data_IF_778450218833
#
_entry.id   IF_778450218833
#
_cell.length_a   1.000
_cell.length_b   1.000
_cell.length_c   1.000
_cell.angle_alpha   90.00
_cell.angle_beta   90.00
_cell.angle_gamma   90.00
#
_symmetry.space_group_name_H-M   'P 1'
#
loop_
_entity.id
_entity.type
_entity.pdbx_description
1 polymer ?
#
# COMPACT_ATOMS: atom_id res chain seq x y z
N UNK A 1 -1.39 -4.34 -2.79
CA UNK A 1 -1.09 -5.88 -3.66
C UNK A 1 0.14 -5.72 -4.58
N UNK A 2 0.95 -6.19 -4.95
CA UNK A 2 2.04 -6.52 -5.94
C UNK A 2 2.00 -7.58 -6.61
N UNK A 3 2.55 -7.50 -8.16
CA UNK A 3 2.21 -8.16 -8.81
C UNK A 3 3.85 -8.62 -9.80
N UNK A 4 4.42 -7.14 -9.39
CA UNK A 4 5.83 -6.90 -9.71
C UNK A 4 6.46 -5.77 -8.61
N UNK A 5 7.71 -5.84 -8.39
CA UNK A 5 8.45 -5.15 -7.47
C UNK A 5 8.64 -3.51 -8.74
N UNK A 6 8.64 -3.12 -9.29
CA UNK A 6 8.48 -2.16 -10.50
C UNK A 6 6.96 -1.30 -9.68
N UNK A 7 5.99 -1.75 -9.38
CA UNK A 7 4.95 -1.53 -8.95
C UNK A 7 4.95 -0.97 -7.42
N UNK A 8 5.81 -1.41 -6.74
CA UNK A 8 6.78 -1.15 -5.27
C UNK A 8 7.19 0.45 -5.84
N UNK A 9 7.72 0.73 -6.90
CA UNK A 9 8.80 1.59 -6.86
C UNK A 9 7.91 2.88 -7.47
N UNK A 10 6.47 2.30 -8.30
CA UNK A 10 5.81 3.05 -8.86
C UNK A 10 4.95 3.71 -7.69
N UNK A 11 4.51 3.01 -6.67
CA UNK A 11 3.69 3.79 -5.50
C UNK A 11 4.79 4.42 -4.86
N UNK A 12 5.77 4.44 -4.19
CA UNK A 12 6.72 5.23 -3.76
C UNK A 12 7.00 6.68 -4.01
N UNK A 13 6.82 6.69 -5.60
CA UNK A 13 6.88 7.42 -6.62
C UNK A 13 6.01 8.78 -6.64
N UNK A 14 4.75 8.01 -6.51
CA UNK A 14 3.29 8.72 -6.71
C UNK A 14 3.37 9.21 -5.27
N UNK A 15 3.42 8.05 -4.09
CA UNK A 15 2.98 8.58 -2.61
C UNK A 15 4.36 8.55 -1.69
N UNK A 16 5.09 9.77 -2.01
CA UNK A 16 6.69 9.67 -0.60
C UNK A 16 6.09 9.58 0.54
N UNK A 17 5.57 8.45 1.42
CA UNK A 17 5.77 8.33 2.65
C UNK A 17 4.45 7.39 2.94
N UNK A 18 4.39 6.52 2.53
CA UNK A 18 2.66 5.99 2.10
C UNK A 18 3.15 4.31 2.96
N UNK A 19 4.06 3.88 2.98
CA UNK A 19 4.49 2.57 3.90
C UNK A 19 4.41 3.30 5.40
N UNK A 20 3.35 3.66 5.82
CA UNK A 20 3.30 3.50 8.02
C UNK A 20 2.17 2.82 7.86
N UNK A 21 2.08 1.86 8.29
CA UNK A 21 1.08 0.76 8.97
C UNK A 21 0.26 0.24 7.83
N UNK A 22 0.80 0.15 6.37
CA UNK A 22 -0.23 -0.20 5.17
C UNK A 22 0.79 -1.63 5.58
N UNK A 23 -0.06 -2.98 4.70
CA UNK A 23 0.31 -4.17 4.62
C UNK A 23 0.37 -4.17 3.04
N UNK A 24 1.67 -4.86 2.81
CA UNK A 24 1.49 -5.90 1.92
C UNK A 24 1.26 -7.06 1.21
N UNK A 25 1.23 -7.48 0.10
CA UNK A 25 0.43 -8.58 -0.36
C UNK A 25 1.11 -9.04 -1.48
N UNK A 26 2.51 -9.97 -1.78
CA UNK A 26 3.17 -9.95 -2.58
C UNK A 26 2.97 -11.57 -2.96
N UNK A 27 2.82 -11.40 -4.83
CA UNK A 27 3.18 -12.76 -5.40
C UNK A 27 4.13 -14.00 -5.16
N UNK A 28 5.19 -13.34 -5.29
CA UNK A 28 6.81 -13.34 -5.26
C UNK A 28 7.39 -13.10 -3.87
N UNK A 29 8.50 -14.12 -3.56
CA UNK A 29 9.63 -13.67 -2.56
C UNK A 29 10.53 -12.20 -3.25
N UNK A 30 10.62 -11.89 -4.22
CA UNK A 30 11.61 -10.70 -5.31
C UNK A 30 10.85 -8.96 -4.45
N UNK A 31 9.32 -9.77 -4.74
CA UNK A 31 8.48 -8.41 -4.60
C UNK A 31 8.52 -8.09 -2.81
N UNK A 32 7.91 -9.21 -2.51
CA UNK A 32 7.88 -9.36 -1.01
C UNK A 32 8.67 -8.52 -0.10
N UNK A 33 10.33 -9.08 -1.02
CA UNK A 33 11.49 -8.44 -0.19
C UNK A 33 11.30 -6.67 -0.97
N UNK A 34 10.78 -6.28 -2.00
CA UNK A 34 10.60 -5.07 -2.14
C UNK A 34 10.13 -3.89 -1.79
N UNK A 35 8.86 -4.82 -1.20
CA UNK A 35 7.68 -3.85 -0.45
C UNK A 35 8.34 -3.95 0.98
N UNK A 36 9.22 -4.71 1.72
CA UNK A 36 9.77 -4.59 2.82
C UNK A 36 11.02 -3.69 3.34
N UNK A 37 11.78 -3.77 2.10
CA UNK A 37 12.86 -2.56 1.77
C UNK A 37 12.16 -1.32 1.83
N UNK A 38 10.66 -1.14 1.10
CA UNK A 38 10.01 -0.32 0.86
C UNK A 38 9.76 0.21 2.57
N UNK A 39 9.49 -0.35 3.27
CA UNK A 39 8.99 0.07 4.42
C UNK A 39 7.36 -0.46 5.05
N UNK A 40 6.78 -1.19 4.56
CA UNK A 40 5.71 -1.26 5.07
C UNK A 40 5.49 -2.40 6.34
N UNK A 41 4.55 -2.16 6.93
CA UNK A 41 4.46 -2.52 8.05
C UNK A 41 4.41 -4.00 8.33
N UNK A 42 3.47 -4.86 7.46
CA UNK A 42 3.38 -6.35 7.15
C UNK A 42 3.64 -6.29 5.83
N UNK A 43 3.93 -7.86 5.49
CA UNK A 43 4.34 -8.25 4.15
C UNK A 43 4.16 -9.64 4.22
N UNK A 44 3.10 -9.76 3.38
CA UNK A 44 2.75 -11.36 3.51
C UNK A 44 3.24 -11.83 1.51
N UNK A 45 3.73 -13.12 1.55
CA UNK A 45 3.83 -14.19 0.15
C UNK A 45 2.10 -14.86 0.37
N UNK A 46 2.01 -14.93 -1.33
CA UNK A 46 0.95 -15.76 -1.28
C UNK A 46 1.31 -16.43 -3.12
N UNK A 47 0.72 -17.36 -3.47
CA UNK A 47 1.13 -18.26 -4.83
C UNK A 47 0.07 -17.40 -5.68
N UNK A 48 1.14 -17.17 -7.02
CA UNK A 48 0.53 -16.17 -8.69
C UNK A 48 -0.48 -17.21 -8.70
N UNK A 49 -1.50 -17.38 -8.01
CA UNK A 49 -3.20 -18.34 -8.78
C UNK A 49 -3.92 -17.65 -7.73
N UNK A 50 -4.85 -17.33 -8.87
CA UNK A 50 -6.38 -16.23 -8.48
C UNK A 50 -6.69 -16.63 -6.85
N UNK A 51 -7.35 -17.81 -6.47
CA UNK A 51 -7.46 -18.29 -5.23
C UNK A 51 -6.69 -18.07 -4.25
N UNK A 52 -5.13 -18.26 -4.35
CA UNK A 52 -4.28 -17.93 -3.57
C UNK A 52 -4.36 -16.20 -3.19
N UNK A 53 -4.40 -15.90 -4.06
CA UNK A 53 -4.90 -14.10 -3.66
C UNK A 53 -6.29 -13.85 -3.33
N UNK A 54 -7.01 -14.59 -3.54
CA UNK A 54 -8.34 -13.78 -2.69
C UNK A 54 -8.48 -14.33 -1.17
N UNK A 55 -7.88 -15.53 -1.02
CA UNK A 55 -7.78 -15.96 0.46
C UNK A 55 -6.86 -15.21 1.06
N UNK A 56 -6.02 -14.40 0.46
CA UNK A 56 -5.19 -13.62 0.83
C UNK A 56 -5.19 -12.30 1.39
N UNK A 57 -6.13 -11.57 0.55
CA UNK A 57 -7.16 -10.62 0.72
C UNK A 57 -7.93 -10.66 2.01
N UNK A 58 -8.66 -11.75 1.18
CA UNK A 58 -9.81 -12.24 2.74
C UNK A 58 -9.22 -12.37 4.15
N UNK A 59 -8.00 -12.71 4.24
CA UNK A 59 -7.45 -13.17 5.57
C UNK A 59 -6.68 -11.82 5.96
N UNK A 60 -6.65 -10.87 5.32
CA UNK A 60 -5.70 -9.39 5.66
C UNK A 60 -7.24 -8.97 6.08
N UNK A 61 -8.53 -8.65 6.64
CA UNK A 61 -9.26 -8.31 7.66
C UNK A 61 -9.28 -6.90 7.15
N UNK A 62 -9.92 -6.14 6.99
CA UNK A 62 -10.29 -4.42 6.96
C UNK A 62 -9.98 -4.04 8.24
N UNK A 63 -8.35 -3.37 8.24
CA UNK A 63 -8.57 -2.48 9.52
C UNK A 63 -8.15 -1.44 8.69
N UNK A 64 -9.21 -0.30 8.27
CA UNK A 64 -9.23 0.92 7.96
C UNK A 64 -8.98 1.54 8.76
N UNK A 65 -7.86 1.87 9.36
CA UNK A 65 -7.87 3.42 10.07
C UNK A 65 -7.81 3.95 8.99
N UNK A 66 -9.28 4.94 8.55
CA UNK A 66 -9.34 5.97 8.04
C UNK A 66 -8.46 6.92 8.44
N UNK A 67 -7.38 7.25 7.63
CA UNK A 67 -6.68 8.61 8.17
C UNK A 67 -7.09 9.64 7.71
N UNK A 68 -7.53 10.59 8.98
CA UNK A 68 -8.20 12.16 8.62
C UNK A 68 -7.54 12.85 7.19
N UNK A 69 -8.20 12.33 6.53
CA UNK A 69 -7.83 13.93 5.08
C UNK A 69 -8.29 15.33 5.73
N UNK A 70 -6.94 15.73 6.34
CA UNK A 70 -6.87 16.83 6.92
C UNK A 70 -7.06 18.16 5.70
N UNK A 71 -8.07 17.88 5.22
CA UNK A 71 -8.37 18.86 4.01
C UNK A 71 -8.66 20.14 4.52
N UNK A 72 -7.75 20.74 4.97
CA UNK A 72 -7.50 22.43 5.67
C UNK A 72 -6.50 23.01 5.29
N UNK A 73 -7.20 23.40 4.01
CA UNK A 73 -6.63 24.05 3.18
C UNK A 73 -7.87 25.35 2.77
N UNK A 74 -7.92 26.44 3.80
CA UNK A 74 -8.02 27.67 3.45
C UNK A 74 -8.05 28.19 2.18
N UNK A 75 -8.84 28.07 1.32
CA UNK A 75 -9.21 29.24 0.47
C UNK A 75 -8.84 30.10 0.23
N UNK A 76 -7.64 30.83 0.73
CA UNK A 76 -7.69 32.71 0.87
C UNK A 76 -8.76 32.95 0.06
N UNK A 77 -9.09 34.10 1.04
CA UNK A 77 -10.34 34.67 0.58
C UNK A 77 -9.35 36.34 -0.57
N UNK A 78 -9.86 36.30 -1.86
CA UNK A 78 -9.38 37.19 -2.26
C UNK A 78 -10.82 38.51 -2.64
N UNK A 79 -10.44 39.31 -2.17
CA UNK A 79 -10.74 40.93 -1.39
C UNK A 79 -10.53 41.61 -2.96
N UNK A 80 -11.53 41.75 -3.79
CA UNK A 80 -11.90 42.93 -4.91
C UNK A 80 -13.12 43.01 -5.25
#
# INVERSE_FOLDING_TARGET
LFSSSEAVTNLLALAPGAPGGAHALATHSRIADAARRAGFATVAECAARIEAVVDAVRGQGVRGSRGRLDDDRPHGGLLE
#
